data_IF_214660653420
#
_entry.id   IF_214660653420
#
_cell.length_a   1.000
_cell.length_b   1.000
_cell.length_c   1.000
_cell.angle_alpha   90.00
_cell.angle_beta   90.00
_cell.angle_gamma   90.00
#
_symmetry.space_group_name_H-M   'P 1'
#
loop_
_entity.id
_entity.type
_entity.pdbx_description
1 polymer ?
#
# COMPACT_ATOMS: atom_id res chain seq x y z
N UNK A 1 8.68 11.91 -23.11
CA UNK A 1 7.34 11.38 -23.71
C UNK A 1 7.10 10.27 -24.42
N UNK A 2 6.00 9.43 -23.86
CA UNK A 2 6.41 7.91 -23.95
C UNK A 2 6.28 6.85 -24.81
N UNK A 3 5.91 8.01 -26.20
CA UNK A 3 5.32 7.51 -27.67
C UNK A 3 6.78 7.98 -28.31
N UNK A 4 7.52 8.79 -27.86
CA UNK A 4 8.93 8.76 -28.63
C UNK A 4 10.11 7.76 -28.37
N UNK A 5 10.13 7.51 -26.81
CA UNK A 5 11.00 6.52 -26.17
C UNK A 5 10.44 5.07 -26.88
N UNK A 6 9.22 4.74 -27.00
CA UNK A 6 8.36 3.70 -27.21
C UNK A 6 9.02 3.44 -29.01
N UNK A 7 9.08 4.51 -29.88
CA UNK A 7 9.41 4.56 -31.24
C UNK A 7 10.97 4.59 -30.80
N UNK A 8 11.51 4.70 -30.41
CA UNK A 8 13.47 4.28 -29.63
C UNK A 8 13.19 2.74 -29.58
N UNK A 9 12.50 2.70 -29.17
CA UNK A 9 12.74 1.51 -28.62
C UNK A 9 12.50 0.34 -29.43
N UNK A 10 11.54 0.55 -30.22
CA UNK A 10 10.93 -0.46 -31.20
C UNK A 10 12.54 -0.42 -32.21
N UNK A 11 12.68 0.72 -32.77
CA UNK A 11 13.89 1.21 -33.71
C UNK A 11 15.22 0.45 -33.78
N UNK A 12 15.66 0.26 -32.39
CA UNK A 12 16.59 -0.28 -31.43
C UNK A 12 16.62 -1.97 -31.82
N UNK A 13 15.15 -2.16 -31.85
CA UNK A 13 15.33 -3.54 -31.90
C UNK A 13 14.55 -4.03 -33.46
N UNK A 14 15.06 -3.02 -34.75
CA UNK A 14 14.84 -2.89 -35.68
C UNK A 14 13.11 -3.69 -36.11
N UNK A 15 12.77 -3.22 -35.50
CA UNK A 15 10.88 -3.43 -35.83
C UNK A 15 10.31 -2.42 -36.43
N UNK A 16 9.35 -2.79 -37.27
CA UNK A 16 8.76 -1.80 -38.15
C UNK A 16 7.83 -1.44 -37.62
N UNK A 17 7.19 -1.52 -36.65
CA UNK A 17 5.90 -1.01 -35.75
C UNK A 17 5.78 -0.61 -34.17
N UNK A 18 5.70 0.00 -33.50
CA UNK A 18 5.81 -0.25 -32.11
C UNK A 18 4.86 -0.89 -31.54
N UNK A 19 5.08 -1.79 -30.83
CA UNK A 19 4.19 -2.92 -30.04
C UNK A 19 4.03 -2.47 -28.35
N UNK A 20 3.04 -2.99 -28.15
CA UNK A 20 2.79 -2.97 -26.48
C UNK A 20 3.73 -3.08 -25.81
N UNK A 21 4.95 -4.15 -25.52
CA UNK A 21 6.09 -4.29 -24.97
C UNK A 21 7.03 -3.17 -25.15
N UNK A 22 6.90 -2.28 -26.71
CA UNK A 22 8.37 -1.05 -26.72
C UNK A 22 7.60 0.14 -25.75
N UNK A 23 6.09 -0.27 -25.63
CA UNK A 23 5.61 1.11 -24.72
C UNK A 23 5.31 0.76 -22.75
N UNK A 24 5.68 -0.58 -22.42
CA UNK A 24 5.64 -0.83 -21.60
C UNK A 24 7.53 -0.61 -20.77
N UNK A 25 8.63 -0.81 -22.37
CA UNK A 25 9.84 -0.89 -21.62
C UNK A 25 9.97 1.00 -21.70
N UNK A 26 8.66 1.55 -22.28
CA UNK A 26 9.09 2.84 -22.85
C UNK A 26 8.86 3.75 -21.70
N UNK A 27 7.77 3.08 -20.64
CA UNK A 27 7.84 3.87 -19.63
C UNK A 27 8.23 3.35 -18.16
N UNK A 28 8.80 2.13 -18.20
CA UNK A 28 9.57 1.50 -17.15
C UNK A 28 11.10 2.47 -17.40
N UNK A 29 11.63 3.03 -18.78
CA UNK A 29 12.80 3.59 -18.63
C UNK A 29 12.85 5.33 -18.55
N UNK A 30 11.32 5.90 -18.39
CA UNK A 30 10.80 6.86 -18.05
C UNK A 30 10.42 7.60 -16.79
N UNK A 31 10.27 5.94 -16.10
CA UNK A 31 10.16 6.41 -14.71
C UNK A 31 10.99 5.53 -13.64
N UNK A 32 11.38 4.41 -14.36
CA UNK A 32 12.45 3.68 -13.49
C UNK A 32 14.07 4.06 -13.49
N UNK A 33 14.00 5.10 -14.88
CA UNK A 33 15.86 5.10 -15.49
C UNK A 33 16.11 4.09 -16.39
N UNK A 34 17.31 4.37 -16.90
CA UNK A 34 18.02 3.59 -17.49
C UNK A 34 18.33 1.77 -16.86
N UNK A 35 18.81 0.99 -17.42
CA UNK A 35 19.06 -0.26 -17.03
C UNK A 35 20.41 -0.23 -16.65
N UNK A 36 20.54 -0.71 -15.52
CA UNK A 36 22.45 -0.39 -15.77
C UNK A 36 22.66 -1.70 -15.69
N UNK A 37 23.03 -2.94 -16.45
CA UNK A 37 23.02 -4.53 -16.69
C UNK A 37 24.85 -4.26 -16.54
N UNK A 38 25.61 -3.20 -16.06
CA UNK A 38 27.16 -3.57 -15.95
C UNK A 38 27.49 -3.00 -14.30
N UNK A 39 26.07 -3.35 -13.51
CA UNK A 39 26.84 -3.02 -12.18
C UNK A 39 26.79 -4.30 -11.42
N UNK A 40 28.07 -4.15 -11.00
CA UNK A 40 28.78 -5.52 -10.24
C UNK A 40 28.06 -5.65 -9.07
N UNK A 41 26.98 -6.61 -8.73
CA UNK A 41 26.64 -7.01 -7.63
C UNK A 41 26.73 -8.65 -7.24
N UNK A 42 27.41 -8.19 -5.86
CA UNK A 42 27.92 -9.34 -5.31
C UNK A 42 26.58 -10.92 -5.33
N UNK A 43 27.14 -11.76 -5.21
CA UNK A 43 25.62 -13.33 -5.22
C UNK A 43 25.10 -12.63 -3.96
N UNK A 44 25.73 -12.43 -2.60
CA UNK A 44 25.29 -12.05 -1.24
C UNK A 44 24.17 -10.85 -1.31
N UNK A 45 24.66 -9.91 -2.27
CA UNK A 45 23.47 -8.61 -2.40
C UNK A 45 22.66 -8.59 -3.00
N UNK A 46 22.57 -9.69 -4.21
CA UNK A 46 21.62 -9.95 -5.13
C UNK A 46 20.92 -10.48 -4.58
N UNK A 47 21.06 -11.42 -3.35
CA UNK A 47 20.26 -12.31 -2.56
C UNK A 47 19.38 -11.29 -1.49
N UNK A 48 20.04 -10.41 -0.87
CA UNK A 48 19.92 -9.65 -0.24
C UNK A 48 18.40 -8.66 -0.81
N UNK A 49 18.96 -8.46 -1.83
CA UNK A 49 17.83 -7.52 -3.02
C UNK A 49 16.68 -7.91 -3.42
N UNK A 50 17.04 -9.72 -3.60
CA UNK A 50 15.45 -9.92 -3.82
C UNK A 50 14.72 -10.46 -2.68
N UNK A 51 15.31 -10.51 -1.89
CA UNK A 51 14.75 -10.79 -0.12
C UNK A 51 14.14 -9.14 -0.24
N UNK A 52 14.22 -8.06 -0.40
CA UNK A 52 14.03 -6.71 -0.10
C UNK A 52 12.63 -7.09 -1.15
N UNK A 53 12.75 -6.64 -2.48
CA UNK A 53 11.95 -6.84 -2.91
C UNK A 53 10.59 -7.26 -3.24
N UNK A 54 11.25 -8.60 -2.80
CA UNK A 54 9.80 -10.18 -2.64
C UNK A 54 9.01 -9.43 -0.99
N UNK A 55 9.55 -8.91 -0.37
CA UNK A 55 8.73 -8.24 1.09
C UNK A 55 8.15 -7.55 0.59
N UNK A 56 8.16 -6.02 -0.22
CA UNK A 56 7.76 -4.92 -0.78
C UNK A 56 6.41 -5.77 -1.50
N UNK A 57 6.77 -6.93 -2.10
CA UNK A 57 5.99 -8.07 -3.18
C UNK A 57 4.63 -8.17 -2.47
N UNK A 58 4.76 -8.94 -1.40
CA UNK A 58 4.08 -9.81 -0.73
C UNK A 58 3.55 -9.05 0.18
N UNK A 59 3.86 -7.87 1.21
CA UNK A 59 3.13 -7.33 2.20
C UNK A 59 2.37 -6.66 1.14
N UNK A 60 2.11 -6.01 -0.39
CA UNK A 60 1.39 -5.85 -0.87
C UNK A 60 0.36 -6.13 -1.54
N UNK A 61 0.78 -7.65 -1.67
CA UNK A 61 -0.12 -8.88 -1.95
C UNK A 61 -0.52 -9.17 -0.89
N UNK A 62 -1.14 -9.14 -0.04
CA UNK A 62 -1.42 -10.03 0.93
C UNK A 62 -2.69 -8.53 1.80
N UNK A 63 -2.56 -7.36 1.61
CA UNK A 63 -3.00 -6.03 2.48
C UNK A 63 -3.82 -5.87 1.23
N UNK A 64 -5.13 -5.78 1.81
CA UNK A 64 -6.16 -5.92 0.81
C UNK A 64 -6.39 -4.24 0.72
N UNK A 65 -5.88 -2.90 1.37
CA UNK A 65 -5.79 -1.97 0.93
C UNK A 65 -4.63 -1.32 0.03
N UNK A 66 -4.04 -2.15 0.32
CA UNK A 66 -2.32 -2.04 -0.73
C UNK A 66 -2.85 -1.53 -2.36
N UNK A 67 -1.84 -0.46 -3.28
CA UNK A 67 -1.96 -0.81 -4.47
C UNK A 67 -1.61 -1.67 -5.19
N UNK A 68 -2.40 -2.79 -6.23
CA UNK A 68 -1.90 -3.58 -7.00
C UNK A 68 -0.46 -3.59 -7.48
N UNK A 69 -0.12 -4.82 -7.28
CA UNK A 69 1.09 -5.04 -8.09
C UNK A 69 1.39 -5.13 -9.57
N UNK A 70 2.21 -4.67 -10.19
CA UNK A 70 2.45 -5.12 -11.36
C UNK A 70 3.37 -6.04 -12.20
N UNK A 71 4.59 -5.45 -11.30
CA UNK A 71 5.54 -6.73 -11.07
C UNK A 71 6.86 -6.17 -10.43
N UNK A 72 7.46 -6.78 -10.10
CA UNK A 72 8.63 -6.92 -9.27
C UNK A 72 10.15 -7.13 -9.96
N UNK A 73 11.07 -6.66 -9.95
CA UNK A 73 12.38 -6.23 -10.60
C UNK A 73 13.48 -6.38 -9.52
N UNK A 74 14.79 -6.87 -9.52
CA UNK A 74 16.05 -6.82 -9.37
C UNK A 74 16.79 -6.14 -10.18
N UNK A 75 16.30 -5.89 -11.29
CA UNK A 75 17.50 -5.36 -12.24
C UNK A 75 17.33 -4.26 -11.90
N UNK A 76 18.15 -3.22 -11.88
CA UNK A 76 19.07 -2.40 -11.54
C UNK A 76 18.79 -0.80 -12.63
N UNK A 77 18.03 0.17 -11.84
CA UNK A 77 17.59 1.06 -12.48
C UNK A 77 17.82 2.18 -11.91
N UNK A 78 18.50 3.45 -13.05
CA UNK A 78 18.55 5.11 -12.34
C UNK A 78 19.67 4.61 -11.20
N UNK A 79 18.67 5.29 -9.65
CA UNK A 79 19.78 4.78 -8.33
C UNK A 79 19.03 3.78 -7.54
N UNK A 80 17.99 2.72 -8.08
CA UNK A 80 17.54 2.09 -7.45
C UNK A 80 18.14 0.55 -7.90
N UNK A 81 18.69 -0.23 -6.68
CA UNK A 81 19.27 -1.45 -7.18
C UNK A 81 17.77 -2.68 -7.76
N UNK A 82 16.70 -2.31 -7.28
CA UNK A 82 15.05 -3.10 -7.57
C UNK A 82 14.51 -2.32 -7.90
N UNK A 83 13.11 -2.78 -7.90
CA UNK A 83 11.64 -1.42 -8.09
C UNK A 83 10.57 -2.81 -7.65
N UNK A 84 9.33 -2.54 -7.07
CA UNK A 84 7.80 -2.77 -7.03
C UNK A 84 7.45 -2.05 -8.01
N UNK A 85 6.65 -2.29 -8.37
CA UNK A 85 6.28 -0.95 -9.54
C UNK A 85 4.32 -1.66 -9.09
N UNK A 86 3.43 -0.82 -9.28
CA UNK A 86 2.40 -0.86 -8.79
C UNK A 86 1.54 0.26 -9.52
N UNK A 87 0.52 -0.26 -9.83
CA UNK A 87 -0.62 0.96 -10.33
C UNK A 87 -1.52 1.57 -9.55
N UNK A 88 -1.41 2.89 -9.20
CA UNK A 88 -2.23 3.45 -8.19
C UNK A 88 -3.49 3.28 -8.59
N UNK A 89 -4.14 3.27 -7.99
CA UNK A 89 -5.47 3.22 -7.80
C UNK A 89 -6.30 4.90 -8.26
N UNK A 90 -7.08 5.15 -8.81
CA UNK A 90 -7.79 6.47 -8.67
C UNK A 90 -8.65 7.15 -7.73
N UNK A 91 -7.85 7.76 -6.48
CA UNK A 91 -8.57 7.83 -5.35
C UNK A 91 -9.23 9.03 -4.84
N UNK A 92 -10.05 9.44 -4.80
CA UNK A 92 -10.48 10.73 -4.46
C UNK A 92 -9.99 11.12 -2.91
N UNK A 93 -9.96 10.07 -2.15
CA UNK A 93 -10.02 9.73 -0.35
C UNK A 93 -9.49 8.71 -0.19
N UNK A 94 -8.84 8.98 0.58
CA UNK A 94 -7.75 7.84 1.55
C UNK A 94 -8.28 7.72 2.64
N UNK A 95 -8.19 6.30 2.94
CA UNK A 95 -8.76 5.82 4.72
C UNK A 95 -7.13 6.10 5.19
N UNK A 96 -7.23 6.10 6.63
CA UNK A 96 -6.12 5.64 7.83
C UNK A 96 -5.93 4.47 7.32
N UNK A 97 -6.70 3.21 7.24
CA UNK A 97 -6.11 2.33 6.96
C UNK A 97 -5.19 1.71 5.83
N UNK A 98 -5.54 2.11 5.23
CA UNK A 98 -5.42 2.31 3.37
C UNK A 98 -3.88 2.90 3.70
N UNK A 99 -3.87 4.13 4.21
CA UNK A 99 -2.69 4.85 4.49
C UNK A 99 -1.59 4.23 5.05
N UNK A 100 -1.92 3.33 6.14
CA UNK A 100 -1.65 2.15 6.89
C UNK A 100 -0.63 0.78 6.34
N UNK A 101 -1.89 0.74 5.20
CA UNK A 101 -1.12 -0.28 4.53
C UNK A 101 -0.33 -0.38 3.34
N UNK A 102 0.07 1.39 2.85
CA UNK A 102 0.56 1.79 2.27
C UNK A 102 2.18 2.02 2.74
N UNK A 103 1.93 2.34 3.69
CA UNK A 103 3.25 2.22 4.93
C UNK A 103 4.29 1.21 5.12
N UNK A 104 2.92 0.18 5.41
CA UNK A 104 3.52 -1.29 5.71
C UNK A 104 4.16 -1.77 4.55
N UNK A 105 3.63 -1.56 3.66
CA UNK A 105 3.51 -2.37 1.95
C UNK A 105 5.01 -1.84 1.52
N UNK A 106 5.25 -0.30 2.21
CA UNK A 106 6.41 0.76 2.13
C UNK A 106 7.46 0.27 2.69
N UNK A 107 7.52 -0.39 3.85
CA UNK A 107 8.46 -0.95 5.09
C UNK A 107 8.60 -2.32 4.83
N UNK A 108 8.20 -3.01 3.70
CA UNK A 108 8.47 -4.50 3.69
C UNK A 108 9.68 -4.94 3.05
N UNK A 109 10.57 -4.39 2.66
CA UNK A 109 11.60 -4.28 2.40
C UNK A 109 12.20 -4.75 3.52
N UNK A 110 12.71 -3.64 4.07
CA UNK A 110 13.21 -3.58 5.10
C UNK A 110 13.18 -4.42 6.32
N UNK A 111 11.63 -5.26 6.76
CA UNK A 111 11.07 -6.29 7.22
C UNK A 111 11.14 -7.25 7.01
N UNK A 112 11.61 -7.87 5.53
CA UNK A 112 12.43 -8.82 5.18
C UNK A 112 13.78 -8.82 5.44
N UNK A 113 14.67 -8.06 5.12
CA UNK A 113 16.26 -7.67 5.71
C UNK A 113 16.08 -8.45 7.04
N UNK A 114 15.37 -7.58 7.87
CA UNK A 114 15.47 -8.22 9.23
C UNK A 114 15.00 -9.59 9.78
N UNK A 115 14.14 -10.10 9.05
CA UNK A 115 13.20 -11.53 9.00
C UNK A 115 14.19 -12.27 8.88
N UNK A 116 15.06 -12.28 7.22
CA UNK A 116 15.83 -13.49 6.99
C UNK A 116 17.15 -13.27 7.35
N UNK A 117 17.72 -12.21 7.18
CA UNK A 117 18.99 -11.89 7.49
C UNK A 117 19.44 -11.37 8.65
N UNK A 118 18.50 -10.64 9.75
CA UNK A 118 19.04 -10.21 10.91
C UNK A 118 19.88 -8.78 11.19
N UNK A 119 19.95 -8.34 9.48
CA UNK A 119 20.33 -6.91 9.60
C UNK A 119 19.60 -5.90 8.98
N UNK A 120 20.12 -4.22 8.71
CA UNK A 120 19.48 -3.55 8.32
C UNK A 120 20.18 -3.17 6.91
N UNK A 121 19.97 -3.19 5.77
CA UNK A 121 20.20 -2.37 4.50
C UNK A 121 20.41 -0.91 4.52
N UNK A 122 21.61 -0.34 3.94
CA UNK A 122 21.51 1.14 3.79
C UNK A 122 20.11 1.05 2.53
N UNK A 123 20.14 0.14 2.03
CA UNK A 123 19.21 0.44 0.82
C UNK A 123 17.66 0.79 1.05
N UNK A 124 17.33 0.17 2.19
CA UNK A 124 15.67 1.34 2.43
C UNK A 124 15.57 2.39 2.92
N UNK A 125 16.72 3.34 2.07
CA UNK A 125 17.25 4.66 2.69
C UNK A 125 15.41 5.36 2.62
N UNK A 126 15.12 5.21 1.02
CA UNK A 126 14.22 5.54 0.02
C UNK A 126 12.53 5.39 0.72
N UNK A 127 12.61 4.32 1.08
CA UNK A 127 11.44 3.74 1.80
C UNK A 127 10.72 4.03 2.92
N UNK A 128 12.40 3.99 4.08
CA UNK A 128 12.01 5.00 4.93
C UNK A 128 11.70 6.47 4.68
N UNK A 129 12.31 6.87 4.26
CA UNK A 129 12.24 8.53 4.10
C UNK A 129 10.34 8.87 3.26
N UNK A 130 9.75 7.93 2.55
CA UNK A 130 8.28 7.78 1.89
C UNK A 130 7.45 7.26 3.20
N UNK A 131 7.70 6.30 3.92
CA UNK A 131 7.23 6.17 5.15
C UNK A 131 6.93 6.86 5.87
N UNK A 132 8.14 7.31 6.62
CA UNK A 132 8.16 8.19 7.36
C UNK A 132 7.46 9.75 7.19
N UNK A 133 7.41 10.36 6.06
CA UNK A 133 6.81 11.64 4.95
C UNK A 133 4.91 11.54 5.02
N UNK A 134 4.69 9.92 4.83
CA UNK A 134 3.37 9.72 5.13
C UNK A 134 3.08 9.50 6.22
N UNK A 135 3.77 8.72 7.94
CA UNK A 135 2.94 9.15 8.84
C UNK A 135 3.20 10.12 9.22
N UNK A 136 4.11 11.32 8.92
CA UNK A 136 4.00 12.82 9.16
C UNK A 136 2.51 12.95 8.93
N UNK A 137 2.67 13.44 7.54
CA UNK A 137 1.25 13.50 7.26
C UNK A 137 -0.26 12.97 7.31
N UNK A 138 -0.39 12.18 7.87
CA UNK A 138 -1.33 11.59 8.68
C UNK A 138 -1.31 11.79 10.14
N UNK A 139 0.27 12.42 10.84
CA UNK A 139 -0.50 13.45 12.08
C UNK A 139 -0.74 14.44 12.08
N UNK A 140 0.42 15.44 11.07
CA UNK A 140 0.29 16.46 11.68
C UNK A 140 -0.50 17.26 10.36
N UNK A 141 -0.76 16.39 8.95
CA UNK A 141 -1.21 16.82 8.42
C UNK A 141 -3.19 16.73 7.99
N UNK A 142 -3.63 15.85 8.31
CA UNK A 142 -4.71 15.10 8.09
C UNK A 142 -5.32 14.82 8.98
N UNK A 143 -5.40 14.78 10.43
CA UNK A 143 -5.74 15.19 12.00
C UNK A 143 -6.04 13.43 12.15
N UNK A 144 -4.99 12.18 11.83
CA UNK A 144 -5.57 10.77 11.39
C UNK A 144 -5.11 10.15 12.93
N UNK A 145 -4.52 10.91 14.01
CA UNK A 145 -4.02 10.66 15.07
C UNK A 145 -5.06 11.19 16.10
N UNK A 146 -5.51 9.87 16.89
CA UNK A 146 -6.31 10.51 18.10
C UNK A 146 -5.30 11.61 19.21
N UNK A 147 -3.96 11.41 19.36
CA UNK A 147 -3.94 12.34 20.45
C UNK A 147 -3.48 13.37 20.24
N UNK A 148 -3.15 13.82 18.70
CA UNK A 148 -3.16 15.22 18.11
C UNK A 148 -4.39 15.41 18.02
N UNK A 149 -5.43 14.76 17.40
CA UNK A 149 -6.67 15.33 17.35
C UNK A 149 -7.09 15.88 15.74
N UNK A 150 -8.16 15.94 15.73
CA UNK A 150 -8.97 16.78 14.61
C UNK A 150 -8.49 18.49 14.14
N UNK A 151 -6.73 18.06 14.07
CA UNK A 151 -5.84 19.48 13.65
C UNK A 151 -5.08 19.56 12.59
N UNK A 152 -4.90 20.23 11.93
CA UNK A 152 -3.98 20.51 10.53
C UNK A 152 -3.17 21.41 10.91
N UNK A 153 -1.40 21.06 10.24
CA UNK A 153 -0.54 22.07 10.82
C UNK A 153 0.07 21.95 9.13
N UNK A 154 -1.21 21.76 8.07
CA UNK A 154 -0.56 21.97 6.71
C UNK A 154 -0.98 23.20 6.39
N UNK A 155 -0.06 24.59 5.59
CA UNK A 155 -0.35 25.49 4.97
C UNK A 155 -0.30 25.22 3.72
N UNK A 156 -1.71 25.18 3.05
CA UNK A 156 -1.63 25.72 1.30
C UNK A 156 -1.36 26.62 1.21
N UNK A 157 -0.72 27.86 1.44
CA UNK A 157 -0.38 29.07 0.89
C UNK A 157 1.15 28.79 0.44
N UNK A 158 2.12 27.65 0.85
CA UNK A 158 3.09 27.06 0.86
C UNK A 158 4.60 28.18 1.51
N UNK A 159 4.07 28.89 2.30
CA UNK A 159 4.77 30.29 3.13
C UNK A 159 5.77 29.37 3.85
N UNK A 160 4.86 28.40 4.73
CA UNK A 160 5.56 27.56 5.73
C UNK A 160 7.06 27.01 5.36
N UNK A 161 7.24 26.45 4.10
CA UNK A 161 8.49 26.36 3.74
C UNK A 161 9.84 27.04 4.02
N UNK A 162 9.43 28.37 3.45
CA UNK A 162 10.12 29.58 4.03
C UNK A 162 10.07 30.38 5.49
N UNK A 163 9.09 29.72 6.41
CA UNK A 163 9.11 30.03 7.56
C UNK A 163 10.46 29.29 8.38
N UNK A 164 10.72 29.80 9.07
CA UNK A 164 12.25 29.89 9.85
C UNK A 164 11.51 28.94 11.72
N UNK A 165 10.07 29.12 11.44
CA UNK A 165 9.54 28.33 12.83
C UNK A 165 8.61 27.62 12.81
N UNK A 166 7.82 26.72 13.44
CA UNK A 166 7.45 25.26 13.33
C UNK A 166 5.87 26.07 13.07
N UNK A 167 4.62 25.98 12.92
CA UNK A 167 3.58 26.23 13.33
C UNK A 167 2.89 25.98 14.60
N UNK A 168 3.55 24.85 15.49
CA UNK A 168 3.31 24.57 16.68
C UNK A 168 4.46 24.77 17.87
N UNK A 169 3.89 24.64 19.18
CA UNK A 169 4.94 24.26 20.01
C UNK A 169 6.10 23.29 20.20
N UNK A 170 6.86 23.74 20.75
CA UNK A 170 7.90 22.17 21.00
C UNK A 170 7.03 21.00 21.83
N UNK A 171 6.20 21.15 22.53
CA UNK A 171 5.67 19.74 23.17
C UNK A 171 4.54 19.74 22.04
N UNK A 172 3.59 20.22 21.52
CA UNK A 172 3.04 19.49 20.08
C UNK A 172 4.14 18.83 19.30
N UNK A 173 5.49 19.68 18.84
CA UNK A 173 6.23 18.56 18.04
C UNK A 173 6.82 17.10 18.78
N UNK A 174 7.18 17.16 20.03
CA UNK A 174 7.54 15.78 20.88
C UNK A 174 6.34 14.88 20.49
N UNK A 175 5.10 15.69 20.73
CA UNK A 175 3.58 14.92 20.23
C UNK A 175 3.65 13.94 19.17
N UNK A 176 4.11 14.91 18.41
CA UNK A 176 3.86 14.37 16.74
C UNK A 176 4.92 13.40 16.28
N UNK A 177 6.26 13.92 16.98
CA UNK A 177 7.48 12.32 16.71
C UNK A 177 7.07 11.04 17.51
N UNK A 178 6.30 11.32 18.57
CA UNK A 178 5.99 10.21 19.24
C UNK A 178 4.79 9.67 18.29
N UNK A 179 4.17 9.92 17.72
CA UNK A 179 2.72 9.58 16.91
C UNK A 179 3.32 8.77 15.26
N UNK A 180 4.22 9.81 14.78
CA UNK A 180 4.95 9.16 14.27
C UNK A 180 5.65 8.08 13.66
N UNK A 181 5.89 8.01 14.75
CA UNK A 181 6.81 6.57 15.52
C UNK A 181 6.11 5.66 15.66
N UNK A 182 4.82 5.74 16.51
CA UNK A 182 4.08 4.87 16.82
C UNK A 182 3.37 4.18 15.86
N UNK A 183 3.13 4.91 14.47
CA UNK A 183 2.64 4.50 13.04
C UNK A 183 3.27 3.68 12.09
N UNK A 184 4.67 4.32 12.44
CA UNK A 184 6.12 3.49 11.45
C UNK A 184 5.90 2.30 11.96
N UNK A 185 6.47 2.15 13.73
CA UNK A 185 6.29 1.16 14.86
C UNK A 185 5.26 -0.15 14.02
N UNK A 186 3.34 -0.11 14.14
CA UNK A 186 2.87 -0.35 13.93
C UNK A 186 2.83 -0.92 12.66
N UNK A 187 3.05 -0.27 11.50
CA UNK A 187 3.39 -0.59 10.25
C UNK A 187 4.30 -1.19 9.83
N UNK A 188 5.44 -1.55 10.40
CA UNK A 188 6.68 -2.32 10.99
C UNK A 188 6.38 -3.50 11.11
N UNK A 189 5.59 -3.61 12.60
CA UNK A 189 5.29 -4.32 13.13
C UNK A 189 3.78 -5.75 11.87
N UNK A 190 3.24 -4.99 11.44
CA UNK A 190 1.91 -5.35 10.48
C UNK A 190 2.77 -6.04 8.97
N UNK A 191 3.79 -5.63 8.46
CA UNK A 191 4.72 -6.07 7.65
C UNK A 191 5.58 -7.32 8.10
N UNK A 192 6.07 -7.42 9.15
CA UNK A 192 6.78 -8.20 10.00
C UNK A 192 6.03 -10.20 10.12
N UNK A 193 4.86 -9.54 10.84
CA UNK A 193 3.66 -10.20 10.74
C UNK A 193 2.74 -10.94 9.59
N UNK A 194 2.58 -10.52 8.48
CA UNK A 194 2.54 -10.67 7.11
C UNK A 194 3.62 -11.94 6.62
N UNK A 195 4.75 -11.26 6.47
CA UNK A 195 5.95 -11.87 6.14
C UNK A 195 6.46 -13.34 6.70
N UNK A 196 6.16 -13.04 8.23
CA UNK A 196 6.00 -14.48 8.91
C UNK A 196 4.95 -15.11 8.85
N UNK A 197 3.90 -15.13 8.55
CA UNK A 197 2.55 -15.74 7.98
C UNK A 197 2.50 -16.37 6.86
N UNK A 198 3.06 -15.64 6.03
CA UNK A 198 3.29 -16.11 4.56
C UNK A 198 4.93 -16.54 3.97
N UNK A 199 5.69 -16.98 5.32
CA UNK A 199 7.24 -17.16 4.83
C UNK A 199 7.19 -18.05 3.52
N UNK A 200 6.61 -18.88 3.33
CA UNK A 200 6.77 -19.79 2.04
C UNK A 200 6.62 -19.33 1.02
N UNK A 201 5.42 -18.55 1.00
CA UNK A 201 5.13 -17.96 -0.59
C UNK A 201 6.01 -16.61 -0.76
N UNK A 202 6.58 -16.02 0.24
CA UNK A 202 7.55 -15.09 0.39
C UNK A 202 9.35 -15.38 -0.04
N UNK A 203 8.87 -16.92 0.74
CA UNK A 203 10.65 -17.36 0.09
C UNK A 203 10.83 -17.76 -1.26
N UNK A 204 9.74 -18.43 -1.73
CA UNK A 204 9.18 -18.96 -3.09
C UNK A 204 9.96 -17.57 -4.26
N UNK A 205 8.93 -16.74 -3.86
CA UNK A 205 8.76 -15.25 -4.53
C UNK A 205 10.12 -15.13 -4.97
N UNK A 206 10.90 -14.36 -3.51
CA UNK A 206 12.29 -14.09 -3.68
C UNK A 206 12.92 -14.98 -4.49
N UNK A 207 13.40 -16.42 -4.01
CA UNK A 207 13.86 -17.37 -5.46
C UNK A 207 13.61 -17.11 -6.75
N UNK A 208 12.09 -17.32 -6.92
CA UNK A 208 11.89 -16.93 -8.68
C UNK A 208 12.69 -15.64 -8.72
N UNK A 209 12.33 -14.64 -7.96
CA UNK A 209 13.43 -13.17 -8.67
C UNK A 209 14.74 -13.14 -8.64
N UNK A 210 15.56 -14.36 -7.66
CA UNK A 210 16.89 -14.38 -7.81
C UNK A 210 17.32 -15.44 -9.36
N UNK A 211 15.63 -15.79 -10.40
CA UNK A 211 16.06 -16.93 -11.30
C UNK A 211 15.51 -16.13 -12.27
N UNK A 212 14.89 -15.16 -12.55
CA UNK A 212 13.64 -14.86 -13.10
C UNK A 212 14.54 -13.17 -13.95
N UNK A 213 14.83 -12.45 -12.39
CA UNK A 213 15.20 -11.39 -12.45
C UNK A 213 14.08 -10.28 -12.47
N UNK A 214 12.69 -10.34 -13.28
CA UNK A 214 11.40 -9.83 -13.42
C UNK A 214 10.55 -10.91 -12.65
N UNK A 215 8.94 -10.86 -12.52
CA UNK A 215 8.24 -11.53 -11.81
C UNK A 215 7.12 -10.68 -11.82
N UNK A 216 5.88 -11.05 -12.62
CA UNK A 216 4.99 -10.46 -12.61
C UNK A 216 3.44 -10.86 -11.98
N UNK A 217 2.48 -9.69 -12.45
CA UNK A 217 1.55 -10.27 -11.32
C UNK A 217 1.06 -11.55 -11.01
N UNK A 218 0.69 -12.16 -12.16
CA UNK A 218 0.24 -13.52 -12.75
C UNK A 218 0.96 -14.55 -11.40
N UNK A 219 2.49 -14.44 -11.53
CA UNK A 219 3.29 -15.47 -10.68
C UNK A 219 2.85 -15.20 -9.25
N UNK A 220 2.77 -14.10 -8.89
CA UNK A 220 2.24 -14.05 -7.39
C UNK A 220 0.87 -14.63 -7.30
N UNK A 221 -0.35 -14.55 -8.06
CA UNK A 221 -1.55 -14.96 -8.10
C UNK A 221 -0.88 -16.47 -7.96
N UNK A 222 0.04 -16.70 -8.54
CA UNK A 222 0.00 -18.47 -8.35
C UNK A 222 0.99 -18.60 -7.43
N UNK A 223 1.18 -17.58 -6.43
CA UNK A 223 2.29 -18.56 -4.95
C UNK A 223 1.01 -18.20 -4.47
N UNK A 224 0.43 -17.07 -4.25
CA UNK A 224 -0.34 -16.27 -3.02
C UNK A 224 -2.09 -16.62 -2.98
N UNK A 225 -2.33 -16.60 -4.56
CA UNK A 225 -3.51 -16.95 -4.85
C UNK A 225 -4.39 -15.44 -5.41
N UNK A 226 -5.21 -15.18 -5.72
CA UNK A 226 -5.89 -13.78 -6.17
C UNK A 226 -5.89 -12.78 -4.45
N UNK A 227 -5.81 -11.62 -4.88
CA UNK A 227 -5.58 -10.52 -3.49
C UNK A 227 -7.09 -10.79 -3.01
N UNK A 228 -7.10 -10.14 -1.75
CA UNK A 228 -8.48 -10.63 -1.03
C UNK A 228 -8.95 -9.26 -1.34
N UNK A 229 -8.68 -8.03 -2.37
CA UNK A 229 -9.44 -7.22 -2.48
C UNK A 229 -10.15 -7.32 -4.15
N UNK A 230 -9.69 -8.35 -4.54
CA UNK A 230 -9.70 -8.71 -6.13
C UNK A 230 -11.12 -9.63 -6.04
N UNK A 231 -11.07 -10.63 -4.73
CA UNK A 231 -12.19 -11.80 -4.24
C UNK A 231 -13.41 -10.90 -3.84
N UNK A 232 -13.12 -9.88 -2.92
CA UNK A 232 -14.38 -9.34 -2.87
C UNK A 232 -15.01 -8.27 -3.94
N UNK A 233 -14.04 -7.57 -4.81
CA UNK A 233 -14.86 -6.99 -5.89
C UNK A 233 -15.35 -7.86 -6.66
N UNK A 234 -15.38 -9.46 -6.47
CA UNK A 234 -15.74 -10.26 -7.57
C UNK A 234 -17.43 -10.78 -6.86
N UNK A 235 -17.23 -10.80 -5.69
CA UNK A 235 -18.32 -11.43 -4.96
C UNK A 235 -19.31 -10.32 -4.96
N UNK A 236 -19.00 -9.03 -4.81
CA UNK A 236 -20.13 -7.81 -4.56
C UNK A 236 -20.37 -7.52 -6.51
N UNK A 237 -19.98 -7.98 -7.44
CA UNK A 237 -20.06 -8.26 -8.78
C UNK A 237 -21.02 -9.29 -8.77
N UNK A 238 -20.81 -10.18 -8.32
CA UNK A 238 -21.79 -11.51 -8.33
C UNK A 238 -22.93 -11.14 -7.60
N UNK A 239 -23.00 -10.71 -6.48
CA UNK A 239 -24.56 -10.10 -5.93
C UNK A 239 -25.09 -9.28 -6.72
N UNK A 240 -24.75 -8.32 -7.17
CA UNK A 240 -25.11 -7.30 -8.18
C UNK A 240 -25.70 -7.58 -9.23
N UNK A 241 -24.98 -8.83 -10.09
CA UNK A 241 -25.35 -9.57 -11.24
C UNK A 241 -26.89 -10.45 -10.71
N UNK A 242 -27.22 -10.78 -9.66
CA UNK A 242 -28.11 -11.58 -9.28
C UNK A 242 -27.47 -12.86 -8.84
N UNK A 243 -26.75 -13.77 -9.31
CA UNK A 243 -25.74 -14.93 -9.28
C UNK A 243 -25.81 -15.58 -7.81
N UNK A 244 -26.04 -14.64 -6.97
CA UNK A 244 -26.29 -15.32 -5.64
C UNK A 244 -27.71 -15.00 -4.95
N UNK A 245 -28.56 -15.38 -5.53
CA UNK A 245 -30.13 -15.35 -5.03
C UNK A 245 -30.70 -16.85 -4.17
N UNK A 246 -29.94 -17.73 -4.27
CA UNK A 246 -30.12 -18.81 -3.63
C UNK A 246 -29.42 -19.37 -2.58
N UNK A 247 -29.20 -19.62 -1.47
CA UNK A 247 -28.90 -20.15 0.05
C UNK A 247 -29.36 -19.46 0.95
N UNK A 248 -30.71 -19.30 0.78
CA UNK A 248 -31.32 -19.15 2.79
C UNK A 248 -32.03 -20.41 2.41
N UNK A 249 -31.81 -21.19 3.65
CA UNK A 249 -32.45 -22.58 4.54
C UNK A 249 -33.90 -21.86 4.76
N UNK A 250 -34.37 -22.29 4.36
CA UNK A 250 -35.83 -21.94 5.04
C UNK A 250 -36.07 -22.83 6.48
N UNK A 251 -36.23 -22.04 7.54
CA UNK A 251 -36.31 -22.40 8.43
C UNK A 251 -37.69 -22.29 9.18
N UNK A 252 -38.14 -23.32 9.60
CA UNK A 252 -39.49 -23.80 10.01
C UNK A 252 -40.14 -22.44 10.37
N UNK A 253 -41.45 -21.81 9.88
CA UNK A 253 -42.50 -21.34 10.68
C UNK A 253 -43.01 -22.21 11.51
N UNK A 254 -43.23 -22.23 12.91
CA UNK A 254 -43.96 -23.06 13.40
C UNK A 254 -44.34 -21.55 14.33
N UNK A 255 -45.98 -21.63 14.90
CA UNK A 255 -46.94 -20.74 14.98
C UNK A 255 -47.03 -21.19 16.35
N UNK A 256 -46.84 -19.75 17.21
CA UNK A 256 -47.13 -19.18 18.37
C UNK A 256 -48.05 -17.89 18.59
N UNK A 257 -49.28 -17.56 18.26
CA UNK A 257 -50.13 -16.51 18.97
C UNK A 257 -49.95 -16.25 20.29
N UNK A 258 -50.07 -14.56 20.93
CA UNK A 258 -50.08 -14.66 22.07
C UNK A 258 -50.12 -12.98 22.28
N UNK A 259 -51.60 -12.51 21.77
CA UNK A 259 -52.09 -10.70 21.53
C UNK A 259 -52.05 -10.56 23.70
N UNK A 260 -51.01 -9.18 24.01
CA UNK A 260 -51.55 -8.60 24.76
C UNK A 260 -50.88 -7.02 24.11
N UNK A 261 -52.15 -6.51 24.23
CA UNK A 261 -52.07 -4.85 24.25
C UNK A 261 -51.97 -4.20 25.30
N UNK A 262 -51.69 -3.30 25.10
CA UNK A 262 -51.23 -1.39 25.85
C UNK A 262 -50.12 -0.96 26.29
N UNK A 263 -50.65 0.64 26.06
CA UNK A 263 -49.78 1.25 26.70
C UNK A 263 -48.63 2.78 25.80
N UNK A 264 -49.90 3.20 25.39
CA UNK A 264 -49.30 4.63 24.76
C UNK A 264 -49.28 5.67 25.73
N UNK A 265 -48.01 6.29 26.09
CA UNK A 265 -47.38 7.48 26.45
C UNK A 265 -46.64 8.28 25.77
N UNK A 266 -47.41 9.56 25.48
CA UNK A 266 -47.06 10.88 25.39
C UNK A 266 -46.30 11.38 26.43
N UNK A 267 -45.22 12.26 26.16
CA UNK A 267 -44.55 13.06 26.65
C UNK A 267 -44.30 13.86 26.08
N UNK A 268 -44.89 15.25 26.36
CA UNK A 268 -45.01 16.42 26.13
C UNK A 268 -43.61 17.46 26.05
N UNK A 269 -43.50 18.68 24.65
CA UNK A 269 -43.09 19.27 24.30
C UNK A 269 -42.80 20.36 25.29
N UNK A 270 -41.78 20.97 26.18
CA UNK A 270 -41.73 21.78 26.84
C UNK A 270 -40.39 22.86 25.93
N UNK A 271 -40.13 23.98 25.41
CA UNK A 271 -39.41 24.86 24.78
C UNK A 271 -39.76 26.32 26.49
N UNK A 272 -38.15 26.27 25.98
CA UNK A 272 -38.09 27.51 26.91
C UNK A 272 -36.50 28.07 26.22
N UNK A 273 -36.72 29.19 25.50
CA UNK A 273 -35.66 30.40 25.46
C UNK A 273 -35.26 31.08 26.24
N UNK A 274 -34.13 31.47 26.71
CA UNK A 274 -33.18 32.33 27.37
C UNK A 274 -31.90 33.06 26.90
N UNK A 275 -31.58 34.47 26.44
CA UNK A 275 -30.58 35.07 26.49
C UNK A 275 -29.75 34.76 27.26
N UNK A 276 -28.58 34.81 27.04
CA UNK A 276 -27.17 36.18 27.38
C UNK A 276 -26.20 35.68 26.30
#
# INVERSE_FOLDING_TARGET
>A
NVCNEAALIAARHDKKCVGREDFLSAIDRIVGGLERRNTIITPEEKRLIAYHEAGHATVSWILEHANPLIKVTIIPRGRALGAAWYLPEERQVTTREQMLDDIASTLGGRAAEQLVFGTQGSGALNDLEVATKRAYSMVAYLGMSDQVGNMSYYDSSGQADMALTKPYSERTAELIDREVKRLLDEAFALATRVLAEHREGFTQLAELLLEKEVVFSEDLERIFGKRIKDIKREQAAAVRSGEVADAVPAGDADAGDDVVAAGTEEVAVGGEAADV
#
